data_IF_204991786886
#
_entry.id   IF_204991786886
#
_cell.length_a   1.000
_cell.length_b   1.000
_cell.length_c   1.000
_cell.angle_alpha   90.00
_cell.angle_beta   90.00
_cell.angle_gamma   90.00
#
_symmetry.space_group_name_H-M   'P 1'
#
loop_
_entity.id
_entity.type
_entity.pdbx_description
1 polymer ?
#
# COMPACT_ATOMS: atom_id res chain seq x y z
N UNK A 1 -17.08 -3.06 -20.51
CA UNK A 1 -16.47 -4.14 -19.16
C UNK A 1 -15.98 -5.02 -19.74
N UNK A 2 -16.15 -5.88 -20.45
CA UNK A 2 -15.84 -7.22 -21.37
C UNK A 2 -14.04 -7.14 -21.35
N UNK A 3 -13.59 -5.80 -22.12
CA UNK A 3 -12.39 -6.19 -22.42
C UNK A 3 -11.62 -5.74 -21.33
N UNK A 4 -11.60 -4.72 -20.37
CA UNK A 4 -11.09 -4.53 -19.21
C UNK A 4 -10.40 -5.81 -18.38
N UNK A 5 -11.77 -6.80 -17.84
CA UNK A 5 -11.46 -7.99 -17.27
C UNK A 5 -10.54 -9.23 -18.55
N UNK A 6 -11.12 -9.22 -19.19
CA UNK A 6 -9.62 -9.88 -19.90
C UNK A 6 -8.91 -9.08 -19.83
N UNK A 7 -8.02 -8.02 -20.38
CA UNK A 7 -6.95 -7.59 -19.93
C UNK A 7 -6.36 -7.51 -18.66
N UNK A 8 -6.65 -7.83 -17.56
CA UNK A 8 -6.45 -8.29 -16.17
C UNK A 8 -6.31 -9.66 -16.08
N UNK A 9 -7.10 -10.18 -16.45
CA UNK A 9 -6.64 -11.67 -16.67
C UNK A 9 -4.91 -12.07 -17.35
N UNK A 10 -4.62 -11.13 -18.33
CA UNK A 10 -3.21 -11.42 -19.15
C UNK A 10 -2.46 -11.27 -17.76
N UNK A 11 -2.55 -10.08 -16.81
CA UNK A 11 -1.55 -10.31 -16.36
C UNK A 11 -1.26 -10.48 -15.06
N UNK A 12 -2.69 -11.72 -14.41
CA UNK A 12 -2.61 -11.96 -13.57
C UNK A 12 -1.12 -12.76 -12.80
N UNK A 13 -0.34 -13.56 -14.18
CA UNK A 13 0.79 -13.91 -14.02
C UNK A 13 1.40 -13.14 -13.37
N UNK A 14 1.94 -11.82 -13.97
CA UNK A 14 2.79 -10.93 -13.46
C UNK A 14 2.80 -10.45 -12.25
N UNK A 15 1.52 -10.12 -11.76
CA UNK A 15 1.45 -9.43 -10.74
C UNK A 15 1.89 -10.54 -9.66
N UNK A 16 1.22 -12.07 -9.78
CA UNK A 16 1.67 -12.84 -9.02
C UNK A 16 3.27 -13.53 -8.51
N UNK A 17 3.88 -12.90 -10.17
CA UNK A 17 5.08 -13.32 -9.91
C UNK A 17 6.02 -11.99 -9.44
N UNK A 18 5.72 -11.15 -9.63
CA UNK A 18 6.25 -9.84 -8.96
C UNK A 18 5.85 -9.02 -7.50
N UNK A 19 4.79 -9.76 -7.32
CA UNK A 19 4.61 -9.46 -5.50
C UNK A 19 4.02 -10.02 -4.76
N UNK A 20 4.33 -11.57 -5.15
CA UNK A 20 4.20 -12.97 -4.45
C UNK A 20 4.50 -12.33 -2.78
N UNK A 21 5.36 -11.59 -2.81
CA UNK A 21 6.31 -11.28 -1.75
C UNK A 21 6.07 -10.13 -0.99
N UNK A 22 5.29 -9.29 -1.87
CA UNK A 22 4.84 -8.12 -1.63
C UNK A 22 3.65 -7.44 -0.18
N UNK A 23 4.50 -6.62 0.31
CA UNK A 23 3.28 -6.38 1.56
C UNK A 23 1.80 -6.35 1.31
N UNK A 24 1.25 -5.15 -0.12
CA UNK A 24 -0.09 -5.09 -0.32
C UNK A 24 -0.58 -5.94 -1.19
N UNK A 25 0.26 -7.20 -1.52
CA UNK A 25 -0.02 -8.74 -2.55
C UNK A 25 -0.54 -9.16 -1.04
N UNK A 26 0.10 -9.44 0.43
CA UNK A 26 -0.73 -10.04 1.61
C UNK A 26 -1.60 -9.27 2.37
N UNK A 27 -1.38 -8.08 2.18
CA UNK A 27 -2.24 -7.41 3.30
C UNK A 27 -3.85 -7.39 2.37
N UNK A 28 -3.60 -6.84 1.31
CA UNK A 28 -5.24 -7.02 0.54
C UNK A 28 -5.33 -7.92 -0.77
N UNK A 29 -4.74 -8.96 -0.73
CA UNK A 29 -4.63 -10.13 -1.92
C UNK A 29 -4.23 -9.71 -3.12
N UNK A 30 -3.95 -11.07 -3.89
CA UNK A 30 -3.66 -10.54 -5.34
C UNK A 30 -4.80 -10.00 -6.16
N UNK A 31 -6.28 -10.40 -6.06
CA UNK A 31 -7.18 -9.88 -6.81
C UNK A 31 -6.52 -7.64 -6.91
N UNK A 32 -6.42 -7.21 -5.91
CA UNK A 32 -6.92 -6.01 -6.00
C UNK A 32 -4.95 -5.45 -6.24
N UNK A 33 -4.46 -5.97 -5.79
CA UNK A 33 -3.25 -6.11 -6.01
C UNK A 33 -3.05 -5.34 -8.05
N UNK A 34 -3.23 -6.97 -8.27
CA UNK A 34 -3.85 -6.85 -9.87
C UNK A 34 -5.11 -5.73 -10.15
N UNK A 35 -5.77 -5.02 -9.95
CA UNK A 35 -6.67 -4.30 -10.25
C UNK A 35 -5.98 -2.85 -9.80
N UNK A 36 -4.80 -2.76 -8.99
CA UNK A 36 -4.10 -1.80 -8.98
C UNK A 36 -2.65 -1.23 -9.76
N UNK A 37 -2.58 -2.50 -10.72
CA UNK A 37 -1.18 -2.41 -11.05
C UNK A 37 -1.86 -2.05 -12.69
N UNK A 38 -3.15 -2.77 -13.02
CA UNK A 38 -3.99 -2.42 -14.26
C UNK A 38 -4.58 -1.20 -14.36
N UNK A 39 -4.77 0.05 -13.07
CA UNK A 39 -5.40 0.77 -13.25
C UNK A 39 -4.34 1.85 -12.88
N UNK A 40 -3.15 1.30 -12.60
CA UNK A 40 -1.46 2.17 -13.10
C UNK A 40 -1.39 2.13 -14.64
N UNK A 41 -1.17 1.22 -15.25
CA UNK A 41 -0.92 1.01 -16.26
C UNK A 41 -1.79 1.37 -17.54
N UNK A 42 -3.18 1.39 -17.04
CA UNK A 42 -3.96 2.53 -17.72
C UNK A 42 -4.04 3.63 -17.74
N UNK A 43 -4.12 4.30 -16.22
CA UNK A 43 -4.41 5.70 -15.97
C UNK A 43 -3.29 6.66 -15.90
N UNK A 44 -2.54 6.09 -15.48
CA UNK A 44 -0.75 6.81 -15.33
C UNK A 44 0.14 6.10 -16.88
N UNK A 45 0.10 5.33 -17.27
CA UNK A 45 1.15 5.20 -18.44
C UNK A 45 0.27 5.20 -20.11
N UNK A 46 -0.97 5.73 -19.57
CA UNK A 46 -2.07 6.06 -20.75
C UNK A 46 -1.68 4.68 -21.80
N UNK A 47 -1.71 3.30 -21.04
CA UNK A 47 -1.93 2.30 -21.76
C UNK A 47 -3.80 2.11 -22.25
N UNK A 48 -3.95 1.88 -23.40
CA UNK A 48 -5.61 2.16 -23.93
C UNK A 48 -5.84 0.69 -23.70
N UNK A 49 -6.49 0.71 -22.50
CA UNK A 49 -7.20 -0.53 -21.74
C UNK A 49 -8.31 -1.28 -23.37
N UNK A 50 -9.20 0.04 -23.78
CA UNK A 50 -10.16 -0.08 -25.13
C UNK A 50 -9.70 -0.37 -26.53
N UNK A 51 -8.50 -0.05 -26.45
CA UNK A 51 -7.87 -0.79 -28.55
C UNK A 51 -7.98 -2.03 -28.23
N UNK A 52 -8.16 -2.35 -29.68
CA UNK A 52 -8.22 -3.33 -29.84
C UNK A 52 -6.09 -3.93 -30.01
N UNK A 53 -6.09 -3.77 -29.12
CA UNK A 53 -4.18 -3.91 -28.57
C UNK A 53 -4.77 -5.70 -27.84
N UNK A 54 -4.08 -6.22 -28.90
CA UNK A 54 -4.67 -7.72 -28.47
C UNK A 54 -3.82 -8.15 -27.16
N UNK A 55 -4.46 -8.73 -25.95
CA UNK A 55 -4.49 -8.61 -24.59
C UNK A 55 -2.45 -9.00 -24.88
N UNK A 56 -1.82 -9.50 -25.25
CA UNK A 56 -0.23 -9.75 -25.59
C UNK A 56 -0.20 -8.56 -25.07
N UNK A 57 0.16 -7.17 -25.93
CA UNK A 57 0.92 -6.23 -25.55
C UNK A 57 0.53 -5.72 -25.05
N UNK A 58 -0.57 -5.55 -24.03
CA UNK A 58 -1.43 -4.48 -22.85
C UNK A 58 0.04 -6.00 -21.74
N UNK A 59 -0.41 -6.64 -22.01
CA UNK A 59 0.87 -8.03 -20.49
C UNK A 59 2.21 -7.01 -20.77
N UNK A 60 2.82 -7.14 -22.04
CA UNK A 60 4.32 -7.10 -22.17
C UNK A 60 4.66 -5.51 -21.64
N UNK A 61 3.74 -4.76 -22.21
CA UNK A 61 3.69 -3.29 -21.87
C UNK A 61 3.90 -3.16 -20.16
N UNK A 62 2.94 -3.86 -19.40
CA UNK A 62 3.08 -3.86 -18.10
C UNK A 62 4.11 -4.45 -17.74
N UNK A 63 5.09 -5.62 -18.33
CA UNK A 63 6.02 -6.51 -17.79
C UNK A 63 7.29 -5.39 -17.96
N UNK A 64 6.99 -4.78 -18.92
CA UNK A 64 7.93 -4.27 -19.60
C UNK A 64 8.23 -2.61 -18.24
N UNK A 65 7.09 -2.38 -17.62
CA UNK A 65 6.95 -1.16 -16.72
C UNK A 65 7.53 -1.69 -14.96
N UNK A 66 7.93 -3.00 -15.14
CA UNK A 66 8.50 -3.27 -13.47
C UNK A 66 10.14 -3.43 -14.05
N UNK A 67 10.89 -2.79 -15.20
CA UNK A 67 12.28 -2.88 -15.83
C UNK A 67 12.96 -1.68 -16.33
N UNK A 68 14.16 -1.85 -15.43
CA UNK A 68 15.17 -0.55 -15.82
C UNK A 68 16.19 -1.48 -16.77
N UNK A 69 15.82 -1.37 -18.05
CA UNK A 69 16.83 -2.20 -18.51
C UNK A 69 16.44 -3.83 -18.47
N UNK A 70 17.35 -4.44 -17.82
CA UNK A 70 17.19 -6.12 -18.08
C UNK A 70 17.22 -6.28 -16.37
N UNK A 71 17.65 -5.30 -15.50
CA UNK A 71 16.68 -5.49 -14.03
C UNK A 71 15.92 -4.82 -13.77
N UNK A 72 15.22 -5.04 -11.66
CA UNK A 72 14.61 -4.05 -11.35
C UNK A 72 15.47 -2.71 -11.42
N UNK A 73 14.74 -1.87 -11.30
CA UNK A 73 14.96 -0.53 -10.99
C UNK A 73 15.68 -0.44 -9.19
N UNK A 74 16.75 0.61 -8.95
CA UNK A 74 16.79 0.84 -7.52
C UNK A 74 16.49 1.86 -6.97
N UNK A 75 15.72 1.85 -6.52
CA UNK A 75 15.11 3.27 -5.14
C UNK A 75 16.02 3.28 -3.94
N UNK A 76 16.66 3.79 -3.59
CA UNK A 76 18.22 3.92 -2.51
C UNK A 76 17.30 3.90 -1.34
N UNK A 77 15.62 5.00 -1.53
CA UNK A 77 15.19 5.31 -0.26
C UNK A 77 14.75 4.77 0.63
N UNK A 78 13.59 3.30 -0.30
CA UNK A 78 12.91 2.58 -0.12
C UNK A 78 13.43 0.78 -1.05
N UNK A 79 14.46 0.24 0.17
CA UNK A 79 14.48 -1.04 -0.36
C UNK A 79 13.65 -1.94 -0.42
N UNK A 80 14.01 -2.73 -1.12
CA UNK A 80 12.86 -3.67 -1.86
C UNK A 80 11.84 -3.34 -2.54
N UNK A 81 11.48 -2.48 -3.02
CA UNK A 81 10.71 -1.88 -3.37
C UNK A 81 10.15 -2.51 -4.85
N UNK A 82 8.95 -2.87 -5.15
CA UNK A 82 8.32 -3.81 -6.30
C UNK A 82 7.94 -2.13 -7.15
N UNK A 83 9.34 -1.31 -7.90
CA UNK A 83 8.95 -0.28 -8.67
C UNK A 83 8.37 -0.56 -9.79
N UNK A 84 7.30 0.49 -10.59
CA UNK A 84 6.60 0.62 -11.54
C UNK A 84 6.21 1.49 -12.54
N UNK A 85 6.91 1.78 -14.08
CA UNK A 85 7.58 3.34 -14.50
C UNK A 85 6.91 4.00 -14.81
N UNK A 86 7.00 5.27 -13.91
CA UNK A 86 6.15 6.59 -14.06
C UNK A 86 6.84 7.26 -15.48
N UNK A 87 5.45 7.43 -16.44
CA UNK A 87 5.91 7.94 -17.65
C UNK A 87 6.13 9.76 -17.32
N UNK A 88 6.68 10.07 -17.49
CA UNK A 88 7.36 11.48 -17.72
C UNK A 88 5.69 12.72 -17.04
N UNK A 89 5.10 12.21 -17.86
CA UNK A 89 3.55 13.78 -18.43
C UNK A 89 2.77 12.69 -17.11
N UNK A 90 2.33 11.94 -16.28
CA UNK A 90 2.20 11.30 -15.12
C UNK A 90 1.47 12.46 -14.06
N UNK A 91 0.42 12.25 -13.49
CA UNK A 91 -0.90 12.94 -12.78
C UNK A 91 0.26 13.71 -11.54
N UNK A 92 0.72 15.29 -11.46
CA UNK A 92 2.03 15.73 -10.58
C UNK A 92 1.77 15.75 -9.33
N UNK A 93 0.78 15.14 -8.88
CA UNK A 93 0.07 14.76 -7.44
C UNK A 93 0.30 13.53 -6.99
N UNK A 94 0.59 12.41 -7.62
CA UNK A 94 1.09 11.00 -7.36
C UNK A 94 2.41 11.32 -7.57
N UNK A 95 3.02 11.01 -5.62
CA UNK A 95 4.56 10.39 -5.40
C UNK A 95 5.00 9.24 -6.10
N UNK A 96 5.87 9.80 -6.96
CA UNK A 96 7.17 9.26 -7.67
C UNK A 96 8.05 9.11 -7.12
N UNK A 97 9.39 8.18 -7.24
CA UNK A 97 10.54 8.10 -6.43
C UNK A 97 11.68 7.77 -7.31
N UNK A 98 12.92 9.05 -7.59
CA UNK A 98 13.94 8.35 -8.43
C UNK A 98 14.53 7.16 -8.25
N UNK A 99 15.37 6.64 -9.57
CA UNK A 99 15.77 5.59 -9.38
C UNK A 99 17.48 6.02 -9.49
N UNK A 100 18.06 5.39 -9.61
CA UNK A 100 19.75 5.46 -10.13
C UNK A 100 20.17 6.45 -10.59
N UNK A 101 18.92 6.33 -11.79
CA UNK A 101 19.27 6.67 -13.19
C UNK A 101 18.54 8.04 -13.72
N UNK A 102 17.82 8.17 -12.46
CA UNK A 102 17.09 9.66 -12.35
C UNK A 102 15.78 9.36 -12.88
N UNK A 103 15.15 8.14 -13.89
CA UNK A 103 13.65 7.83 -13.97
C UNK A 103 12.63 7.55 -12.43
N UNK A 104 11.53 8.32 -12.96
CA UNK A 104 10.67 8.21 -11.80
C UNK A 104 9.97 6.84 -12.12
N UNK A 105 9.62 6.62 -10.66
CA UNK A 105 8.91 5.37 -10.37
C UNK A 105 7.76 5.61 -9.26
N UNK A 106 6.45 4.76 -9.92
CA UNK A 106 5.56 4.32 -8.82
C UNK A 106 5.79 3.31 -7.72
N UNK A 107 5.71 2.63 -6.76
CA UNK A 107 6.45 1.85 -5.92
C UNK A 107 4.50 1.70 -5.77
N UNK A 108 4.27 0.52 -6.34
CA UNK A 108 3.02 -0.12 -6.06
C UNK A 108 2.78 -1.58 -4.98
N UNK A 109 4.19 -1.97 -4.49
CA UNK A 109 3.81 -2.72 -3.60
C UNK A 109 6.09 -2.61 -3.29
N UNK A 110 5.89 -3.32 -1.87
CA UNK A 110 7.54 -3.52 -1.32
C UNK A 110 7.75 -4.66 -1.48
N UNK A 111 8.77 -5.32 -1.64
CA UNK A 111 8.85 -7.04 -1.15
C UNK A 111 9.58 -6.59 0.54
N UNK A 112 9.04 -8.31 1.27
CA UNK A 112 9.81 -8.30 2.52
C UNK A 112 10.12 -9.63 2.62
N UNK A 113 11.25 -9.66 3.37
CA UNK A 113 11.82 -10.76 3.68
C UNK A 113 10.83 -12.04 4.18
N UNK A 114 11.27 -12.88 3.53
CA UNK A 114 10.28 -14.29 4.24
C UNK A 114 9.93 -14.70 5.89
N UNK A 115 10.84 -13.96 6.84
CA UNK A 115 10.58 -14.48 7.86
C UNK A 115 9.88 -13.70 8.60
N UNK A 116 9.18 -12.10 8.04
CA UNK A 116 8.44 -11.27 8.47
C UNK A 116 7.27 -11.21 7.54
N UNK A 117 6.45 -12.26 6.61
CA UNK A 117 5.25 -12.40 6.29
C UNK A 117 4.12 -12.41 7.33
N UNK A 118 4.59 -13.07 8.23
CA UNK A 118 3.85 -13.49 9.52
C UNK A 118 3.31 -12.34 10.51
N UNK A 119 4.28 -11.18 9.99
CA UNK A 119 4.11 -9.83 10.85
C UNK A 119 2.93 -8.98 10.53
N UNK A 120 2.45 -9.11 8.89
CA UNK A 120 1.79 -8.62 8.21
C UNK A 120 0.29 -8.41 8.88
N UNK A 121 -0.20 -7.61 9.54
CA UNK A 121 -1.60 -7.62 9.87
C UNK A 121 -2.42 -7.79 9.09
N UNK A 122 -3.38 -9.28 8.69
CA UNK A 122 -4.15 -9.30 8.27
C UNK A 122 -5.54 -8.47 7.98
N UNK A 123 -5.81 -7.84 7.12
CA UNK A 123 -7.07 -6.62 7.23
C UNK A 123 -7.96 -7.21 5.94
N UNK A 124 -9.18 -7.54 5.86
CA UNK A 124 -10.35 -7.77 5.17
C UNK A 124 -10.16 -6.52 4.10
N UNK A 125 -9.93 -6.91 2.59
CA UNK A 125 -10.36 -5.86 1.69
C UNK A 125 -11.59 -5.13 2.41
N UNK A 126 -11.73 -3.75 1.99
CA UNK A 126 -12.73 -3.14 1.94
C UNK A 126 -13.98 -3.42 0.32
N UNK A 127 -15.06 -4.08 0.84
CA UNK A 127 -15.70 -4.33 -0.61
C UNK A 127 -16.99 -3.36 -0.29
N UNK A 128 -16.83 -2.23 -0.98
CA UNK A 128 -18.00 -1.12 -0.96
C UNK A 128 -19.39 -1.45 -1.70
N UNK A 129 -20.30 -1.42 -1.36
CA UNK A 129 -21.26 -1.32 -1.90
C UNK A 129 -21.44 -2.78 -2.16
N UNK A 130 -21.38 -4.39 -1.49
CA UNK A 130 -21.37 -5.54 -1.87
C UNK A 130 -23.54 -5.46 -2.03
N UNK A 131 -24.10 -4.79 -1.78
CA UNK A 131 -25.56 -5.25 -2.46
C UNK A 131 -25.33 -4.59 -3.17
N UNK A 132 -24.96 -3.55 -3.99
CA UNK A 132 -25.25 -3.04 -5.26
C UNK A 132 -24.02 -3.05 -6.22
N UNK A 133 -23.73 -4.23 -6.85
CA UNK A 133 -22.78 -4.66 -7.74
C UNK A 133 -22.59 -3.88 -8.76
N UNK A 134 -23.39 -3.59 -9.44
CA UNK A 134 -23.46 -2.46 -11.40
C UNK A 134 -22.61 -1.21 -10.58
N UNK A 135 -23.36 -0.51 -9.45
CA UNK A 135 -22.30 0.43 -9.10
C UNK A 135 -21.34 0.50 -8.11
N UNK A 136 -20.82 -0.64 -7.31
CA UNK A 136 -19.53 -1.07 -7.14
C UNK A 136 -18.21 -0.84 -7.78
N UNK A 137 -18.46 -1.21 -8.85
CA UNK A 137 -16.99 -1.18 -10.06
C UNK A 137 -16.91 -0.07 -10.20
N UNK A 138 -18.23 0.77 -11.36
CA UNK A 138 -18.04 2.07 -11.79
C UNK A 138 -17.37 3.30 -10.33
N UNK A 139 -17.38 2.91 -9.17
CA UNK A 139 -17.08 3.71 -8.04
C UNK A 139 -15.37 3.61 -7.88
N UNK A 140 -15.03 2.50 -8.00
CA UNK A 140 -14.23 1.79 -7.61
C UNK A 140 -12.81 1.87 -8.78
N UNK A 141 -13.51 1.58 -10.63
CA UNK A 141 -12.43 2.23 -11.66
C UNK A 141 -12.64 3.61 -11.70
N UNK A 142 -11.40 3.95 -11.90
CA UNK A 142 -10.49 5.18 -12.06
C UNK A 142 -11.32 6.33 -10.78
N UNK A 143 -11.57 6.37 -9.66
CA UNK A 143 -11.45 7.01 -8.55
C UNK A 143 -11.01 6.98 -7.17
N UNK A 144 -10.22 5.55 -7.29
CA UNK A 144 -9.29 4.64 -5.83
C UNK A 144 -7.92 5.36 -6.36
N UNK A 145 -6.83 6.16 -5.96
CA UNK A 145 -5.38 6.15 -6.10
C UNK A 145 -4.94 4.93 -5.93
N UNK A 146 -4.41 4.01 -7.21
CA UNK A 146 -3.82 3.22 -7.20
C UNK A 146 -2.58 2.83 -6.44
N UNK A 147 -1.77 3.84 -6.44
CA UNK A 147 -0.47 3.94 -5.33
C UNK A 147 -0.54 4.00 -3.94
N UNK A 148 -0.22 2.88 -2.99
CA UNK A 148 -0.26 3.44 -1.77
C UNK A 148 1.01 4.62 -1.47
N UNK A 149 0.26 5.53 -0.14
CA UNK A 149 1.39 6.14 0.49
C UNK A 149 2.03 5.73 1.60
N UNK A 150 3.48 5.35 0.97
CA UNK A 150 4.32 4.62 1.82
C UNK A 150 4.91 5.38 3.29
N UNK A 151 4.75 4.88 4.51
CA UNK A 151 5.14 5.78 5.37
C UNK A 151 6.51 5.19 5.68
N UNK A 152 7.78 6.36 5.06
CA UNK A 152 8.77 6.05 5.42
C UNK A 152 9.55 7.00 6.78
N UNK A 153 9.81 6.68 7.66
CA UNK A 153 10.63 6.96 8.87
C UNK A 153 12.09 7.22 8.65
N UNK A 154 12.43 7.94 9.65
CA UNK A 154 14.36 7.99 10.21
C UNK A 154 14.89 6.43 9.71
N UNK A 155 14.06 5.67 10.53
CA UNK A 155 14.76 4.27 10.50
C UNK A 155 14.55 3.24 9.62
N UNK A 156 13.77 3.83 8.41
CA UNK A 156 13.33 2.90 6.99
C UNK A 156 11.63 2.88 6.94
N UNK A 157 11.33 1.97 6.71
CA UNK A 157 10.15 1.67 6.47
C UNK A 157 8.95 1.12 7.59
N UNK A 158 7.60 2.11 7.63
CA UNK A 158 6.69 2.38 9.02
C UNK A 158 7.63 3.00 9.64
N UNK A 159 6.33 3.98 10.91
CA UNK A 159 6.28 4.16 11.77
C UNK A 159 5.89 3.75 12.84
N UNK A 160 6.53 3.74 13.70
CA UNK A 160 5.50 3.53 15.37
C UNK A 160 4.19 3.80 15.12
N UNK A 161 3.20 3.09 15.67
CA UNK A 161 1.84 3.28 15.41
C UNK A 161 1.73 4.37 17.03
N UNK A 162 2.21 3.96 18.25
CA UNK A 162 2.13 5.11 19.57
C UNK A 162 3.48 5.58 19.46
N UNK A 163 3.31 6.65 19.61
CA UNK A 163 4.33 7.95 19.60
C UNK A 163 4.42 9.39 18.78
N UNK A 164 5.21 9.97 18.98
CA UNK A 164 4.92 11.02 17.74
C UNK A 164 6.25 10.99 16.42
N UNK A 165 4.98 11.32 15.55
CA UNK A 165 5.82 10.71 14.40
C UNK A 165 6.81 12.11 13.85
N UNK A 166 8.22 12.75 14.31
CA UNK A 166 8.49 13.24 14.32
C UNK A 166 8.91 13.52 12.32
N UNK A 167 9.79 12.28 11.93
CA UNK A 167 9.95 12.54 10.66
C UNK A 167 9.25 11.28 9.83
N UNK A 168 8.97 12.01 8.60
CA UNK A 168 8.23 10.77 7.78
C UNK A 168 8.91 11.47 6.20
N UNK A 169 8.77 10.48 5.15
CA UNK A 169 9.90 11.07 4.32
C UNK A 169 8.31 11.50 3.39
N UNK A 170 8.43 12.43 2.53
CA UNK A 170 6.56 13.51 2.35
C UNK A 170 6.42 14.17 3.03
N UNK A 171 6.57 14.15 4.53
CA UNK A 171 5.80 14.34 5.51
C UNK A 171 5.11 16.35 5.25
N UNK A 172 5.42 17.12 4.51
CA UNK A 172 5.07 18.55 4.64
C UNK A 172 4.07 18.27 2.99
N UNK A 173 4.12 17.19 1.87
CA UNK A 173 3.15 17.10 1.06
C UNK A 173 2.28 16.70 1.24
N UNK A 174 1.33 17.49 0.46
CA UNK A 174 -0.26 17.90 0.12
C UNK A 174 -0.38 16.55 0.18
N UNK A 175 -1.63 16.00 0.79
CA UNK A 175 -2.57 14.76 0.59
C UNK A 175 -3.99 15.30 -0.39
N UNK A 176 -3.45 15.33 -2.02
CA UNK A 176 -4.59 16.06 -2.70
C UNK A 176 -5.58 15.10 -3.60
N UNK A 177 -6.57 15.53 -3.93
CA UNK A 177 -7.39 14.48 -5.08
C UNK A 177 -6.65 14.54 -6.23
N UNK A 178 -7.66 13.55 -7.00
CA UNK A 178 -6.77 14.04 -8.24
C UNK A 178 -7.05 15.25 -9.00
N UNK A 179 -8.11 16.08 -8.81
CA UNK A 179 -8.40 17.57 -9.32
C UNK A 179 -7.36 18.30 -8.66
N UNK A 180 -6.27 17.88 -8.04
CA UNK A 180 -5.31 18.74 -7.31
C UNK A 180 -5.78 19.25 -6.06
N UNK A 181 -7.22 19.27 -5.35
CA UNK A 181 -7.58 20.22 -4.63
C UNK A 181 -7.40 19.14 -3.16
N UNK A 182 -6.64 19.82 -2.23
CA UNK A 182 -6.13 19.15 -0.69
C UNK A 182 -7.20 18.87 -0.51
N UNK A 183 -7.52 17.30 0.25
CA UNK A 183 -8.59 15.91 0.75
C UNK A 183 -8.89 16.80 2.33
N UNK A 184 -9.74 17.43 2.57
CA UNK A 184 -10.42 18.40 3.78
C UNK A 184 -10.65 17.27 4.81
N UNK A 185 -11.23 15.96 4.27
CA UNK A 185 -11.50 14.68 5.51
C UNK A 185 -11.13 13.09 4.37
N UNK A 186 -11.27 12.15 5.31
CA UNK A 186 -10.95 10.84 4.88
C UNK A 186 -11.59 10.35 5.60
N UNK A 187 -12.12 9.19 5.79
CA UNK A 187 -12.40 7.69 6.15
C UNK A 187 -11.78 7.05 6.40
N UNK A 188 -11.33 6.59 7.57
CA UNK A 188 -10.50 5.35 7.96
C UNK A 188 -11.05 4.02 7.99
N UNK A 189 -11.14 3.08 7.38
CA UNK A 189 -11.50 2.05 7.74
C UNK A 189 -10.83 1.04 7.33
N UNK A 190 -10.99 -0.09 8.71
CA UNK A 190 -10.04 -1.60 8.13
C UNK A 190 -10.87 -2.62 9.37
N UNK A 191 -10.46 -4.00 9.00
CA UNK A 191 -11.32 -4.77 9.53
C UNK A 191 -10.84 -5.69 10.32
N UNK A 192 -10.11 -5.79 11.34
CA UNK A 192 -9.20 -6.65 12.04
C UNK A 192 -9.35 -7.86 12.21
N UNK A 193 -8.83 -8.96 11.72
CA UNK A 193 -9.10 -10.08 12.07
C UNK A 193 -9.61 -10.82 13.31
N UNK A 194 -11.30 -11.27 13.67
CA UNK A 194 -11.95 -11.56 14.92
C UNK A 194 -12.70 -10.24 15.52
N UNK A 195 -12.44 -9.53 14.84
CA UNK A 195 -12.97 -8.01 15.41
C UNK A 195 -13.95 -7.22 14.45
N UNK A 196 -15.11 -6.70 15.25
CA UNK A 196 -15.91 -5.99 14.49
C UNK A 196 -15.29 -5.01 13.16
N UNK A 197 -15.78 -4.44 12.15
CA UNK A 197 -14.88 -3.15 11.05
C UNK A 197 -15.06 -2.14 11.76
N UNK A 198 -13.78 -1.31 11.99
CA UNK A 198 -13.67 0.20 12.44
C UNK A 198 -13.74 0.95 11.69
N UNK A 199 -14.37 2.12 11.81
CA UNK A 199 -14.14 3.31 11.06
C UNK A 199 -14.29 4.89 11.86
N UNK A 200 -13.64 5.05 11.06
CA UNK A 200 -13.39 6.67 11.82
C UNK A 200 -13.41 7.70 11.12
N UNK A 201 -13.92 9.06 11.04
CA UNK A 201 -13.49 9.86 10.37
C UNK A 201 -12.36 11.03 9.99
N UNK A 202 -11.39 11.24 9.84
CA UNK A 202 -10.82 12.42 9.94
C UNK A 202 -10.64 13.41 9.37
N UNK A 203 -10.88 14.43 9.92
CA UNK A 203 -10.56 15.83 9.76
C UNK A 203 -8.96 16.84 9.17
N UNK A 204 -8.79 16.58 8.01
CA UNK A 204 -7.09 16.98 7.43
C UNK A 204 -6.98 18.39 7.71
N UNK A 205 -8.40 18.89 7.33
CA UNK A 205 -8.15 20.75 7.79
C UNK A 205 -8.15 20.79 9.28
N UNK A 206 -6.93 21.75 9.76
CA UNK A 206 -7.03 22.11 11.05
C UNK A 206 -7.98 23.36 11.19
N UNK A 207 -7.96 23.76 12.95
CA UNK A 207 -8.41 24.94 13.12
C UNK A 207 -7.35 26.01 12.33
N UNK A 208 -8.16 27.54 12.50
CA UNK A 208 -7.29 28.48 11.13
C UNK A 208 -6.08 28.66 11.60
N UNK A 209 -6.04 28.44 10.35
CA UNK A 209 -3.96 28.12 9.71
C UNK A 209 -3.02 27.66 10.11
N UNK A 210 -2.98 25.63 10.87
CA UNK A 210 -2.20 25.07 10.88
C UNK A 210 -1.18 24.95 10.11
N UNK A 211 -0.18 25.64 9.83
CA UNK A 211 0.89 25.19 8.56
C UNK A 211 0.88 23.46 8.49
N UNK A 212 0.56 22.35 9.20
CA UNK A 212 0.00 20.97 8.55
C UNK A 212 -0.96 20.33 8.17
N UNK A 213 -2.09 21.51 7.48
CA UNK A 213 -3.09 21.38 7.30
C UNK A 213 -2.80 20.23 6.21
N UNK A 214 -4.08 19.42 6.16
CA UNK A 214 -3.62 18.72 4.22
C UNK A 214 -2.42 18.36 4.41
N UNK A 215 -1.34 18.10 5.12
CA UNK A 215 -0.07 17.24 4.84
C UNK A 215 0.11 15.82 4.98
N UNK A 216 0.46 14.94 4.29
CA UNK A 216 0.76 13.66 4.64
C UNK A 216 1.26 13.54 6.07
N UNK A 217 2.25 14.05 6.57
CA UNK A 217 2.45 14.28 8.17
C UNK A 217 1.46 13.96 9.46
N UNK A 218 0.28 14.95 9.00
CA UNK A 218 -1.26 14.93 9.92
C UNK A 218 -1.87 13.61 9.13
N UNK A 219 -1.73 13.75 8.05
CA UNK A 219 -2.66 12.38 7.91
C UNK A 219 -2.11 10.91 8.65
N UNK A 220 -0.79 10.49 8.85
CA UNK A 220 0.02 9.79 9.26
C UNK A 220 -0.51 9.89 11.11
N UNK A 221 -0.37 11.06 11.61
CA UNK A 221 -0.59 11.18 12.65
C UNK A 221 -2.00 11.20 13.54
N UNK A 222 -2.88 11.23 12.28
CA UNK A 222 -4.36 11.16 12.95
C UNK A 222 -4.84 9.80 12.52
N UNK A 223 -4.15 9.06 11.55
CA UNK A 223 -4.45 7.44 11.28
C UNK A 223 -3.82 6.68 12.19
N UNK A 224 -2.57 7.06 12.69
CA UNK A 224 -2.37 6.78 14.38
C UNK A 224 -3.00 6.27 15.55
N UNK A 225 -3.27 7.61 15.60
CA UNK A 225 -4.74 8.27 17.09
C UNK A 225 -5.94 7.46 16.72
N UNK A 226 -6.45 7.10 15.63
CA UNK A 226 -7.22 5.68 15.34
C UNK A 226 -7.10 4.81 15.68
N UNK A 227 -5.63 4.46 15.30
CA UNK A 227 -4.87 2.71 15.57
C UNK A 227 -5.39 2.99 17.07
N UNK A 228 -4.40 3.64 17.64
CA UNK A 228 -4.84 3.13 18.83
C UNK A 228 -5.67 3.17 19.68
N UNK A 229 -6.93 4.42 19.15
CA UNK A 229 -8.38 4.45 19.66
C UNK A 229 -8.96 3.04 19.41
N UNK A 230 -8.84 2.40 18.24
CA UNK A 230 -9.12 1.22 18.53
C UNK A 230 -8.65 0.06 18.92
N UNK A 231 -7.91 0.25 19.80
CA UNK A 231 -6.84 -1.48 20.15
C UNK A 231 -7.13 -1.11 21.71
N UNK A 232 -7.33 0.12 21.83
CA UNK A 232 -7.86 0.60 23.57
C UNK A 232 -8.88 0.46 24.18
N UNK A 233 -10.00 1.05 23.33
CA UNK A 233 -11.24 1.40 23.49
C UNK A 233 -12.19 0.84 22.67
N UNK A 234 -11.85 0.65 21.31
CA UNK A 234 -13.09 0.53 19.94
C UNK A 234 -13.27 -1.10 19.01
N UNK A 235 -11.86 -2.09 19.84
CA UNK A 235 -11.91 -3.38 19.94
C UNK A 235 -13.05 -4.04 20.31
N UNK A 236 -14.13 -4.32 19.68
CA UNK A 236 -15.18 -5.11 19.59
C UNK A 236 -15.29 -6.49 19.50
N UNK A 237 -14.80 -8.04 19.85
CA UNK A 237 -14.39 -9.06 19.70
C UNK A 237 -16.09 -9.36 19.05
N UNK A 238 -15.89 -10.06 17.82
CA UNK A 238 -16.48 -10.89 17.32
C UNK A 238 -17.72 -12.04 18.25
N UNK A 239 -19.02 -12.38 18.36
CA UNK A 239 -18.91 -13.43 19.21
C UNK A 239 -18.69 -14.95 18.89
N UNK A 240 -18.31 -15.17 17.79
CA UNK A 240 -17.45 -16.21 17.02
C UNK A 240 -16.13 -15.93 16.89
N UNK A 241 -15.54 -15.04 17.77
CA UNK A 241 -14.18 -14.47 17.39
C UNK A 241 -13.12 -15.54 18.14
N UNK A 242 -12.28 -16.45 17.53
CA UNK A 242 -11.13 -16.93 18.35
C UNK A 242 -10.36 -15.97 19.09
N UNK A 243 -10.49 -16.37 20.90
CA UNK A 243 -10.27 -15.70 21.45
C UNK A 243 -8.37 -15.94 21.55
N UNK A 244 -8.10 -17.18 20.63
CA UNK A 244 -6.48 -17.28 20.80
C UNK A 244 -6.39 -17.07 19.33
N UNK A 245 -6.76 -16.25 18.49
CA UNK A 245 -6.33 -15.78 17.81
C UNK A 245 -4.75 -14.97 17.84
N UNK A 246 -3.51 -15.19 17.15
CA UNK A 246 -2.39 -14.78 17.11
C UNK A 246 -2.78 -12.74 16.92
N UNK A 247 -3.30 -12.45 16.53
CA UNK A 247 -4.23 -11.26 16.04
C UNK A 247 -4.71 -10.92 17.30
N UNK A 248 -4.92 -11.27 18.27
CA UNK A 248 -5.70 -10.82 19.57
C UNK A 248 -5.17 -9.46 19.92
N UNK A 249 -6.06 -8.61 20.02
CA UNK A 249 -5.72 -6.81 20.14
C UNK A 249 -6.22 -7.28 21.94
N UNK A 250 -5.26 -6.71 22.31
CA UNK A 250 -5.31 -5.78 24.08
C UNK A 250 -3.87 -5.53 25.05
N UNK A 251 -3.75 -5.15 25.73
CA UNK A 251 -2.54 -5.00 26.53
C UNK A 251 -2.69 -6.14 27.66
N UNK A 252 -3.04 -7.61 27.37
CA UNK A 252 -2.63 -8.73 28.02
C UNK A 252 -1.47 -9.26 27.69
N UNK A 253 -0.75 -10.56 28.35
CA UNK A 253 0.42 -11.32 27.35
C UNK A 253 -0.34 -12.14 26.36
N UNK A 254 0.76 -12.11 25.05
CA UNK A 254 0.06 -12.84 23.72
C UNK A 254 -0.74 -11.94 22.90
N UNK A 255 -0.94 -10.89 23.20
CA UNK A 255 -2.29 -9.65 22.76
C UNK A 255 -1.50 -8.73 22.17
N UNK A 256 -1.81 -8.21 20.86
CA UNK A 256 -1.20 -6.89 20.20
C UNK A 256 -2.08 -5.38 20.58
N UNK A 257 -0.89 -4.44 21.25
CA UNK A 257 -0.86 -3.56 21.95
C UNK A 257 -1.00 -2.59 20.73
N UNK A 258 -0.76 -1.06 20.99
CA UNK A 258 -0.54 -0.02 20.18
C UNK A 258 1.51 0.05 19.91
N UNK A 259 2.09 -0.24 21.08
CA UNK A 259 3.33 -0.55 20.89
C UNK A 259 3.98 -1.24 20.31
N UNK A 260 3.30 -2.64 19.96
CA UNK A 260 3.95 -3.26 18.97
C UNK A 260 3.76 -3.18 17.35
N UNK A 261 3.10 -2.50 17.17
CA UNK A 261 2.35 -1.74 15.77
C UNK A 261 3.48 -0.87 14.97
N UNK A 262 3.89 -1.37 13.81
CA UNK A 262 4.53 -0.50 12.18
C UNK A 262 3.47 0.64 12.06
N UNK A 263 2.71 1.15 11.49
CA UNK A 263 2.09 1.96 9.78
C UNK A 263 3.04 2.04 9.19
N UNK A 264 2.89 1.21 7.87
CA UNK A 264 3.75 0.91 6.66
C UNK A 264 3.24 1.97 5.84
N UNK A 265 1.55 1.90 5.34
CA UNK A 265 1.23 2.30 3.95
C UNK A 265 -0.18 2.82 4.69
N UNK A 266 -0.90 3.94 3.97
CA UNK A 266 -1.59 3.85 3.85
C UNK A 266 -2.56 3.65 2.42
N UNK A 267 -3.53 3.20 2.09
CA UNK A 267 -4.20 2.62 0.93
C UNK A 267 -5.26 3.49 0.70
N UNK A 268 -5.90 3.83 -0.35
CA UNK A 268 -6.88 4.34 -0.89
C UNK A 268 -7.77 2.97 -0.86
N UNK A 269 -8.88 3.08 -0.70
CA UNK A 269 -9.75 1.97 -1.11
C UNK A 269 -11.29 2.05 -1.18
N UNK A 270 -11.92 3.45 -1.74
CA UNK A 270 -12.74 3.76 -2.29
C UNK A 270 -12.60 5.77 -2.07
N UNK A 271 -13.39 6.17 -2.48
CA UNK A 271 -13.14 7.49 -2.74
C UNK A 271 -13.57 8.29 -1.65
N UNK A 272 -12.39 8.85 -0.79
CA UNK A 272 -12.13 9.62 0.28
C UNK A 272 -12.08 8.61 1.29
N UNK A 273 -12.33 7.09 1.41
CA UNK A 273 -11.78 6.07 2.08
C UNK A 273 -10.45 5.39 2.28
N UNK A 274 -10.01 5.19 3.36
CA UNK A 274 -8.54 4.95 3.34
C UNK A 274 -8.26 3.81 3.95
N UNK A 275 -7.35 3.29 4.18
CA UNK A 275 -7.26 1.69 4.98
C UNK A 275 -5.25 1.47 5.41
N UNK A 276 -5.38 1.45 6.77
CA UNK A 276 -3.76 1.61 7.40
C UNK A 276 -3.17 0.20 6.75
N UNK A 277 -2.25 -0.11 6.75
CA UNK A 277 -1.20 -1.25 5.93
C UNK A 277 0.03 -1.03 7.57
N UNK A 278 -0.62 -2.46 8.26
CA UNK A 278 0.14 -2.62 9.84
C UNK A 278 0.78 -3.81 9.70
N UNK A 279 1.95 -3.47 10.61
CA UNK A 279 3.38 -4.64 10.76
C UNK A 279 3.14 -4.85 12.32
N UNK A 280 3.03 -6.25 12.80
CA UNK A 280 3.77 -6.20 14.05
C UNK A 280 5.52 -5.91 14.35
N UNK A 281 5.32 -5.21 15.04
CA UNK A 281 7.00 -5.05 15.13
C UNK A 281 7.64 -6.62 15.51
N UNK A 282 9.29 -6.65 15.13
CA UNK A 282 10.08 -8.12 15.02
C UNK A 282 10.53 -8.25 16.03
N UNK A 283 10.82 -7.43 16.90
CA UNK A 283 11.45 -7.27 18.18
C UNK A 283 10.35 -7.61 19.23
N UNK A 284 9.38 -8.46 18.83
CA UNK A 284 8.28 -8.98 19.56
C UNK A 284 8.39 -10.27 19.70
N UNK A 285 8.42 -11.56 20.70
CA UNK A 285 8.47 -12.97 20.28
C UNK A 285 6.84 -12.48 20.86
N UNK A 286 6.25 -13.06 19.84
CA UNK A 286 4.56 -13.54 19.74
C UNK A 286 4.49 -14.61 20.58
N UNK A 287 4.93 -15.24 21.52
CA UNK A 287 5.37 -16.35 22.00
C UNK A 287 4.89 -17.63 20.31
N UNK A 288 4.89 -17.52 19.73
CA UNK A 288 5.01 -18.05 18.49
C UNK A 288 5.64 -19.37 17.92
N UNK A 289 6.71 -18.88 18.53
CA UNK A 289 7.93 -19.81 18.72
C UNK A 289 7.37 -21.03 19.39
N UNK A 290 6.61 -20.95 20.29
CA UNK A 290 6.36 -22.04 21.81
C UNK A 290 5.49 -23.18 21.09
N UNK A 291 4.64 -22.02 20.24
CA UNK A 291 3.70 -23.21 19.74
C UNK A 291 3.82 -24.08 19.02
N UNK A 292 5.01 -23.78 17.95
CA UNK A 292 5.19 -24.94 17.26
C UNK A 292 6.41 -25.90 17.84
N UNK A 293 6.94 -25.45 19.55
CA UNK A 293 7.47 -26.38 19.92
C UNK A 293 6.74 -27.66 20.50
N UNK A 294 5.57 -26.63 20.94
CA UNK A 294 4.77 -28.19 21.80
C UNK A 294 3.65 -29.00 20.74
N UNK A 295 3.38 -28.53 19.56
CA UNK A 295 2.89 -29.56 18.33
C UNK A 295 4.38 -30.55 18.25
N UNK A 296 5.65 -30.74 18.24
CA UNK A 296 6.41 -31.35 17.42
C UNK A 296 6.65 -32.40 18.85
N UNK A 297 6.55 -31.88 20.20
CA UNK A 297 6.79 -33.15 21.43
C UNK A 297 5.55 -33.80 22.14
N UNK A 298 4.24 -33.33 21.49
CA UNK A 298 2.93 -34.01 21.73
C UNK A 298 3.16 -35.43 20.52
N UNK A 299 3.76 -35.04 19.24
CA UNK A 299 3.49 -36.02 19.01
C UNK A 299 4.69 -37.33 18.99
N UNK A 300 5.83 -37.21 19.86
CA UNK A 300 6.95 -38.09 20.53
C UNK A 300 6.72 -38.42 21.72
N UNK A 301 5.34 -38.65 22.46
CA UNK A 301 4.50 -39.04 23.60
C UNK A 301 3.96 -40.55 23.32
N UNK A 302 3.34 -40.36 21.86
CA UNK A 302 2.37 -41.64 21.50
C UNK A 302 3.37 -42.56 20.77
N UNK A 303 4.62 -42.46 20.37
CA UNK A 303 5.41 -43.83 20.07
C UNK A 303 6.20 -44.74 20.82
N UNK A 304 5.78 -44.43 21.94
CA UNK A 304 6.90 -44.99 22.89
C UNK A 304 5.94 -46.54 23.86
N UNK A 305 5.37 -47.10 22.60
CA UNK A 305 4.66 -48.43 23.30
C UNK A 305 5.32 -49.28 21.76
N UNK A 306 6.21 -50.27 22.16
CA UNK A 306 6.34 -52.10 21.52
C UNK A 306 6.80 -51.77 19.94
N UNK A 307 8.12 -51.78 19.78
CA UNK A 307 9.35 -52.24 19.34
C UNK A 307 10.46 -53.25 19.85
N UNK A 308 10.74 -54.13 19.73
CA UNK A 308 12.07 -55.36 20.34
C UNK A 308 13.09 -54.73 20.22
N UNK A 309 14.41 -54.80 21.00
CA UNK A 309 15.70 -54.85 20.68
C UNK A 309 16.28 -55.34 19.40
N UNK A 310 16.74 -55.21 18.48
CA UNK A 310 18.22 -55.63 17.34
C UNK A 310 19.34 -54.83 17.59
N UNK A 311 20.28 -55.31 17.91
CA UNK A 311 21.59 -54.90 17.79
C UNK A 311 22.23 -55.05 16.43
N UNK A 312 22.78 -54.38 16.11
CA UNK A 312 23.87 -54.44 15.21
C UNK A 312 24.83 -52.79 15.35
N UNK A 313 26.20 -53.56 15.09
CA UNK A 313 27.68 -52.45 15.56
C UNK A 313 27.64 -51.59 14.67
N UNK A 314 28.50 -50.03 15.04
CA UNK A 314 28.47 -49.08 14.29
C UNK A 314 29.85 -48.98 12.82
N UNK A 315 29.43 -48.24 12.16
CA UNK A 315 30.51 -48.28 10.81
C UNK A 315 31.19 -47.19 10.99
N UNK A 316 32.43 -47.09 10.83
CA UNK A 316 33.14 -45.96 11.07
C UNK A 316 33.15 -45.03 9.69
N UNK A 317 33.41 -43.87 9.65
CA UNK A 317 33.97 -43.18 8.68
C UNK A 317 33.28 -41.52 8.52
N UNK A 318 33.50 -40.07 8.00
CA UNK A 318 34.98 -40.06 8.11
C UNK A 318 35.28 -38.40 7.99
N UNK A 319 36.03 -37.79 8.75
CA UNK A 319 36.44 -36.23 8.95
C UNK A 319 35.47 -35.55 7.18
N UNK A 320 35.49 -34.28 7.06
CA UNK A 320 35.52 -33.29 6.60
C UNK A 320 35.34 -32.01 7.36
N UNK A 321 36.65 -31.27 7.22
CA UNK A 321 37.25 -30.03 7.55
C UNK A 321 36.88 -29.17 6.20
N UNK A 322 36.41 -28.07 6.27
CA UNK A 322 36.87 -27.11 5.65
C UNK A 322 36.62 -25.71 6.27
N UNK A 323 37.23 -24.67 6.95
CA UNK A 323 38.04 -23.67 6.39
C UNK A 323 37.57 -23.19 5.45
N UNK A 324 37.21 -21.59 6.40
CA UNK A 324 36.57 -20.36 6.17
C UNK A 324 37.69 -19.52 5.94
N UNK A 325 38.44 -18.80 4.94
CA UNK A 325 39.28 -17.77 4.98
C UNK A 325 38.62 -16.44 5.27
N UNK A 326 39.71 -15.56 6.35
CA UNK A 326 39.65 -14.33 6.48
C UNK A 326 38.95 -13.59 6.37
N UNK A 327 38.27 -13.19 7.57
CA UNK A 327 38.05 -11.38 8.22
C UNK A 327 39.53 -10.63 7.59
N UNK A 328 38.73 -9.41 6.75
CA UNK A 328 39.79 -8.33 6.44
C UNK A 328 39.52 -7.18 7.53
N UNK A 329 40.22 -6.93 8.06
CA UNK A 329 40.16 -5.71 9.72
C UNK A 329 40.53 -4.55 8.36
N UNK A 330 39.14 -3.83 8.53
CA UNK A 330 39.01 -2.27 8.27
C UNK A 330 39.92 -1.78 9.43
N UNK A 331 40.53 -0.77 9.20
CA UNK A 331 41.33 0.25 10.10
C UNK A 331 40.06 1.25 10.20
N UNK A 332 39.88 1.84 11.52
CA UNK A 332 39.21 3.32 11.67
C UNK A 332 39.75 4.15 11.78
N UNK A 333 39.30 5.48 10.80
CA UNK A 333 39.65 6.85 10.68
C UNK A 333 39.91 7.86 12.15
N UNK A 334 40.90 8.41 12.02
CA UNK A 334 41.47 8.84 12.90
C UNK A 334 41.09 10.72 12.64
N UNK A 335 40.62 11.28 13.76
CA UNK A 335 40.01 12.82 12.71
C UNK A 335 41.21 13.53 12.93
N UNK A 336 41.21 14.91 11.97
CA UNK A 336 41.99 16.15 11.36
C UNK A 336 41.35 17.36 11.77
N UNK A 337 41.74 17.58 12.70
CA UNK A 337 41.51 19.15 13.03
C UNK A 337 42.07 20.19 12.15
N UNK A 338 41.59 20.78 11.38
CA UNK A 338 41.97 22.41 11.07
C UNK A 338 41.20 23.26 10.98
N UNK A 339 41.63 23.70 12.27
CA UNK A 339 40.68 25.40 12.53
C UNK A 339 41.22 26.36 11.65
N UNK A 340 40.27 26.89 10.63
CA UNK A 340 40.49 27.50 9.85
C UNK A 340 40.04 29.02 10.50
N UNK A 341 40.29 29.97 11.06
CA UNK A 341 40.09 31.30 11.86
C UNK A 341 40.23 32.30 10.65
N UNK A 342 38.56 32.64 9.86
CA UNK A 342 38.35 33.73 9.05
C UNK A 342 37.87 35.28 10.05
N UNK A 343 38.69 35.99 9.58
CA UNK A 343 38.64 37.53 10.24
C UNK A 343 37.51 38.40 10.17
N UNK A 344 37.11 38.80 10.74
CA UNK A 344 35.90 39.97 10.49
C UNK A 344 36.28 41.46 10.09
N UNK A 345 35.90 41.58 8.81
CA UNK A 345 36.12 43.07 8.24
C UNK A 345 35.12 43.12 7.57
N UNK A 346 33.73 43.59 7.51
CA UNK A 346 33.43 45.27 8.12
C UNK A 346 33.05 45.62 6.29
N UNK A 347 31.78 45.97 6.35
CA UNK A 347 31.20 47.04 4.75
C UNK A 347 29.88 47.10 4.90
N UNK A 348 29.68 48.11 5.23
CA UNK A 348 28.30 48.31 5.15
C UNK A 348 27.90 49.08 3.67
N UNK A 349 27.35 48.60 2.97
CA UNK A 349 25.97 48.66 1.64
C UNK A 349 24.74 49.11 2.14
N UNK A 350 24.35 50.40 0.98
CA UNK A 350 23.51 50.92 1.28
C UNK A 350 22.09 50.93 1.31
N UNK A 351 20.79 51.17 2.23
CA UNK A 351 19.55 51.02 1.41
C UNK A 351 19.32 51.23 -0.30
N UNK A 352 18.36 50.21 -0.55
CA UNK A 352 17.73 50.46 -2.25
C UNK A 352 16.47 50.42 -1.76
N UNK A 353 16.11 51.74 -2.31
CA UNK A 353 14.62 52.02 -2.15
C UNK A 353 13.69 50.89 -2.57
N UNK A 354 12.45 50.78 -2.13
CA UNK A 354 10.94 50.48 -2.31
C UNK A 354 10.79 50.83 -3.55
N UNK A 355 10.13 50.15 -4.65
CA UNK A 355 9.75 51.09 -6.02
C UNK A 355 8.45 49.69 -6.09
N UNK A 356 7.58 50.19 -6.21
CA UNK A 356 5.98 49.77 -6.24
C UNK A 356 5.75 49.48 -8.04
N UNK A 357 4.74 49.22 -8.71
CA UNK A 357 4.15 48.44 -9.66
C UNK A 357 4.94 48.46 -10.86
N UNK A 358 4.29 47.03 -11.67
CA UNK A 358 4.50 46.82 -12.94
C UNK A 358 5.01 45.34 -13.46
N UNK A 359 3.96 45.05 -14.45
CA UNK A 359 4.69 44.03 -15.42
C UNK A 359 4.51 42.58 -14.98
N UNK A 360 3.27 42.13 -14.85
CA UNK A 360 2.83 40.33 -14.97
C UNK A 360 2.84 40.66 -16.67
N UNK A 361 3.68 39.51 -17.43
CA UNK A 361 4.02 38.75 -18.40
C UNK A 361 4.43 37.73 -18.34
N UNK A 362 3.71 36.41 -19.06
CA UNK A 362 4.50 35.65 -19.65
C UNK A 362 4.60 34.47 -18.23
N UNK A 363 2.98 33.78 -17.99
CA UNK A 363 3.19 32.30 -18.21
C UNK A 363 2.53 31.94 -19.10
N UNK A 364 2.91 30.89 -20.06
CA UNK A 364 2.08 30.11 -21.33
C UNK A 364 1.20 29.67 -20.50
N UNK A 365 -0.13 30.16 -21.86
CA UNK A 365 -1.31 28.93 -21.36
C UNK A 365 -1.36 27.82 -21.83
N UNK A 366 -1.84 26.88 -21.27
CA UNK A 366 -1.67 25.65 -21.50
C UNK A 366 -2.92 25.74 -22.39
N UNK A 367 -2.18 25.13 -23.81
CA UNK A 367 -3.60 25.80 -24.86
C UNK A 367 -4.62 24.76 -24.55
N UNK A 368 -6.15 25.17 -24.46
CA UNK A 368 -7.54 25.32 -23.92
C UNK A 368 -7.89 23.65 -24.80
N UNK A 369 -7.56 23.45 -25.78
CA UNK A 369 -7.84 22.36 -26.94
C UNK A 369 -7.42 20.88 -26.01
N UNK A 370 -6.55 20.88 -25.38
CA UNK A 370 -6.58 19.42 -24.52
C UNK A 370 -7.28 19.29 -23.35
N UNK A 371 -7.84 20.50 -22.88
CA UNK A 371 -8.99 20.19 -21.05
C UNK A 371 -10.19 19.75 -22.19
N UNK A 372 -10.49 20.57 -23.22
CA UNK A 372 -11.89 20.18 -24.13
C UNK A 372 -11.48 18.83 -24.49
N UNK A 373 -10.36 18.06 -24.75
CA UNK A 373 -10.58 16.79 -25.84
C UNK A 373 -10.72 15.88 -25.05
N UNK A 374 -10.34 15.87 -23.46
CA UNK A 374 -10.03 15.09 -22.42
C UNK A 374 -12.13 15.21 -21.54
N UNK A 375 -12.17 16.35 -21.24
CA UNK A 375 -13.83 16.44 -21.32
C UNK A 375 -15.08 15.90 -22.20
N UNK A 376 -14.63 16.25 -23.34
CA UNK A 376 -15.09 15.47 -24.37
C UNK A 376 -15.23 13.88 -24.47
N UNK A 377 -13.99 13.63 -24.64
CA UNK A 377 -13.98 11.97 -24.60
C UNK A 377 -14.69 11.29 -23.15
N UNK A 378 -14.28 12.16 -22.17
CA UNK A 378 -15.48 11.50 -20.77
C UNK A 378 -16.75 12.25 -20.96
N UNK A 379 -17.12 13.07 -21.63
CA UNK A 379 -18.70 13.02 -21.81
C UNK A 379 -19.02 11.88 -22.80
N UNK A 380 -18.45 11.64 -23.71
CA UNK A 380 -19.28 10.50 -24.72
C UNK A 380 -19.25 9.00 -23.95
N UNK A 381 -18.25 9.07 -23.45
CA UNK A 381 -18.30 7.73 -22.61
C UNK A 381 -19.00 7.49 -21.87
N UNK A 382 -19.35 8.68 -21.43
CA UNK A 382 -20.48 8.80 -20.00
C UNK A 382 -21.79 8.83 -20.61
N UNK A 383 -21.62 9.04 -21.97
CA UNK A 383 -23.49 9.30 -22.43
C UNK A 383 -23.99 7.90 -23.44
N UNK A 384 -22.76 7.28 -24.23
CA UNK A 384 -22.74 5.56 -24.46
C UNK A 384 -23.26 4.81 -23.21
N UNK A 385 -22.55 4.69 -22.12
CA UNK A 385 -22.76 4.00 -20.67
C UNK A 385 -24.62 4.20 -20.57
N UNK A 386 -25.02 5.17 -19.84
CA UNK A 386 -26.42 5.36 -20.01
C UNK A 386 -27.23 5.19 -21.14
N UNK A 387 -26.99 4.87 -22.48
CA UNK A 387 -27.88 4.79 -23.52
C UNK A 387 -27.60 2.84 -23.18
N UNK A 388 -26.59 2.49 -22.90
CA UNK A 388 -26.28 1.13 -22.76
C UNK A 388 -27.34 0.58 -21.60
N UNK A 389 -27.53 1.42 -20.86
CA UNK A 389 -28.06 0.84 -19.62
C UNK A 389 -29.39 0.69 -19.77
N UNK A 390 -30.29 2.09 -20.60
CA UNK A 390 -31.57 1.88 -20.97
C UNK A 390 -31.67 0.90 -22.26
N UNK A 391 -30.88 0.77 -22.95
CA UNK A 391 -31.09 -0.45 -23.61
C UNK A 391 -31.55 -2.13 -23.12
N UNK A 392 -31.04 -2.12 -22.31
CA UNK A 392 -30.59 -3.24 -21.36
C UNK A 392 -32.09 -3.51 -20.54
N UNK A 393 -31.91 -2.67 -19.89
CA UNK A 393 -33.23 -2.20 -18.83
C UNK A 393 -34.48 -2.42 -19.84
N UNK A 394 -34.89 -2.78 -21.20
CA UNK A 394 -36.40 -2.92 -22.25
C UNK A 394 -36.27 -4.49 -22.68
N UNK A 395 -35.09 -5.17 -22.27
CA UNK A 395 -35.43 -6.65 -22.55
C UNK A 395 -35.66 -7.29 -21.30
N UNK A 396 -37.25 -7.38 -21.42
CA UNK A 396 -38.02 -8.20 -20.61
C UNK A 396 -38.20 -9.81 -21.20
N UNK A 397 -37.89 -10.75 -20.56
CA UNK A 397 -38.27 -12.18 -20.76
C UNK A 397 -39.52 -12.52 -20.84
N UNK A 398 -40.65 -12.83 -22.01
CA UNK A 398 -42.15 -13.35 -21.53
C UNK A 398 -41.90 -14.63 -20.92
N UNK A 399 -42.55 -14.84 -20.03
CA UNK A 399 -42.39 -16.73 -19.50
C UNK A 399 -42.81 -16.46 -17.80
N UNK A 400 -44.28 -16.71 -17.85
CA UNK A 400 -44.67 -17.33 -16.70
C UNK A 400 -45.85 -18.28 -16.44
N UNK A 401 -46.62 -18.53 -16.00
CA UNK A 401 -45.82 -19.10 -14.30
C UNK A 401 -46.39 -20.71 -14.34
N UNK A 402 -45.94 -21.27 -13.02
CA UNK A 402 -46.54 -22.04 -12.42
C UNK A 402 -45.89 -22.98 -11.52
N UNK A 403 -45.64 -23.65 -10.53
CA UNK A 403 -46.92 -23.12 -9.17
C UNK A 403 -46.25 -23.60 -7.72
N UNK A 404 -46.40 -23.31 -6.63
CA UNK A 404 -46.86 -24.06 -5.08
C UNK A 404 -45.49 -23.83 -4.05
N UNK A 405 -45.48 -22.89 -3.00
CA UNK A 405 -45.68 -24.05 -1.42
C UNK A 405 -44.83 -22.81 -1.10
N UNK A 406 -45.63 -21.66 -0.28
CA UNK A 406 -46.48 -22.38 1.07
C UNK A 406 -45.83 -21.43 2.72
N UNK A 407 -45.83 -20.98 3.24
CA UNK A 407 -45.90 -20.56 4.48
C UNK A 407 -45.00 -20.19 5.32
N UNK A 408 -43.94 -18.71 5.98
CA UNK A 408 -44.23 -18.86 7.44
C UNK A 408 -44.59 -17.03 7.44
N UNK A 409 -45.20 -17.03 7.94
CA UNK A 409 -45.18 -15.38 9.17
C UNK A 409 -44.30 -15.32 10.12
N UNK A 410 -43.23 -14.30 10.55
CA UNK A 410 -43.14 -14.07 11.47
C UNK A 410 -42.83 -12.26 11.37
#
# INVERSE_FOLDING_TARGET
MSGFISALDSIDSIVRTEHSNGIIFRALGPQETRRRIGTLAASYNGYELTAPLAPGRFRDRVQFSYREGDRRPELPDIPNAIAFFCIPEAIPFTRTYPSASGRRWFIPDIEVDDLYHDHIVPLRPFEPYSENSGRAASVLEGKVDPVPLWVVGSQGLGVPVKGDVAHVQHGNELVVKRDGKCRTSVKVYFQWEGYEPYTSQIQMRGGSQSADSCTFKRLVNQVNRRICKFISKDAVPLPNGNSNSPWAVGNGVGRISAEDLLLLAIVSVSEGVIMPVLKVRSDRDLGLANAVTVRATDTMRDMDSSVPATLVHPSTATMCASRYPNRIDTPAPQPSLSSIRAQSSGDALPAVPIFAEGSSDGFAEVPHSLEVEWANAYSLCSALFEEFIDRAAYTEPRGTPRTLCRDLEW
#
